data_IF_107875256179
#
_entry.id   IF_107875256179
#
_cell.length_a   1.000
_cell.length_b   1.000
_cell.length_c   1.000
_cell.angle_alpha   90.00
_cell.angle_beta   90.00
_cell.angle_gamma   90.00
#
_symmetry.space_group_name_H-M   'P 1'
#
loop_
_entity.id
_entity.type
_entity.pdbx_description
1 polymer ?
#
# COMPACT_ATOMS: atom_id res chain seq x y z
N UNK A 1 -22.99 -7.54 -82.93
CA UNK A 1 -22.26 -6.32 -81.81
C UNK A 1 -23.70 -6.79 -80.86
N UNK A 2 -23.46 -7.60 -79.78
CA UNK A 2 -24.98 -7.40 -79.06
C UNK A 2 -24.08 -7.59 -77.37
N UNK A 3 -24.46 -6.69 -76.65
CA UNK A 3 -23.97 -6.72 -75.65
C UNK A 3 -24.17 -7.29 -74.13
N UNK A 4 -23.48 -7.99 -73.63
CA UNK A 4 -23.65 -8.73 -72.23
C UNK A 4 -23.80 -8.15 -71.25
N UNK A 5 -24.59 -7.92 -70.70
CA UNK A 5 -25.54 -7.74 -69.62
C UNK A 5 -25.14 -8.31 -68.14
N UNK A 6 -24.24 -7.82 -67.26
CA UNK A 6 -23.75 -8.24 -65.79
C UNK A 6 -24.70 -7.81 -64.60
N UNK A 7 -25.43 -8.68 -64.08
CA UNK A 7 -25.54 -7.98 -62.75
C UNK A 7 -24.86 -8.51 -61.96
N UNK A 8 -24.66 -7.65 -61.02
CA UNK A 8 -23.55 -8.04 -59.98
C UNK A 8 -24.67 -8.31 -58.29
N UNK A 9 -24.70 -9.54 -57.69
CA UNK A 9 -24.75 -9.52 -56.83
C UNK A 9 -24.31 -9.21 -55.54
N UNK A 10 -24.71 -8.09 -54.67
CA UNK A 10 -23.68 -7.83 -54.01
C UNK A 10 -24.41 -8.64 -52.30
N UNK A 11 -22.82 -9.46 -52.10
CA UNK A 11 -22.89 -9.91 -50.41
C UNK A 11 -22.63 -9.39 -49.34
N UNK A 12 -23.54 -8.62 -49.11
CA UNK A 12 -22.86 -7.80 -47.35
C UNK A 12 -22.90 -8.84 -46.42
N UNK A 13 -21.55 -8.84 -46.08
CA UNK A 13 -21.53 -9.69 -45.03
C UNK A 13 -21.70 -9.02 -43.50
N UNK A 14 -22.52 -9.38 -43.01
CA UNK A 14 -22.27 -8.44 -41.35
C UNK A 14 -21.69 -9.49 -40.37
N UNK A 15 -20.24 -8.52 -39.94
CA UNK A 15 -19.23 -9.08 -39.22
C UNK A 15 -19.91 -9.02 -37.60
N UNK A 16 -19.98 -10.15 -36.66
CA UNK A 16 -20.99 -9.95 -35.55
C UNK A 16 -19.77 -8.94 -34.35
N UNK A 17 -20.14 -7.87 -34.16
CA UNK A 17 -19.17 -6.98 -32.88
C UNK A 17 -18.65 -7.91 -31.92
N UNK A 18 -17.64 -8.54 -31.19
CA UNK A 18 -17.12 -9.04 -30.28
C UNK A 18 -17.09 -7.97 -28.89
N UNK A 19 -17.77 -8.39 -28.24
CA UNK A 19 -17.75 -7.72 -26.95
C UNK A 19 -15.99 -7.10 -26.50
N UNK A 20 -15.67 -5.87 -26.36
CA UNK A 20 -14.33 -5.52 -25.75
C UNK A 20 -14.08 -6.32 -23.91
N UNK A 21 -13.16 -6.39 -23.88
CA UNK A 21 -12.42 -7.23 -22.43
C UNK A 21 -13.33 -5.64 -21.64
N UNK A 22 -14.15 -6.02 -20.43
CA UNK A 22 -14.20 -5.02 -19.85
C UNK A 22 -12.89 -4.57 -18.72
N UNK A 23 -12.44 -3.00 -19.09
CA UNK A 23 -11.43 -3.00 -17.89
C UNK A 23 -11.85 -2.56 -16.82
N UNK A 24 -11.53 -3.69 -16.05
CA UNK A 24 -11.33 -4.28 -14.57
C UNK A 24 -10.89 -2.46 -13.87
N UNK A 25 -12.32 -2.08 -13.03
CA UNK A 25 -11.79 -1.05 -12.10
C UNK A 25 -10.14 -1.24 -11.40
N UNK A 26 -9.38 -0.26 -11.88
CA UNK A 26 -7.83 -0.85 -10.68
C UNK A 26 -8.49 -0.11 -9.59
N UNK A 27 -8.25 -0.85 -8.55
CA UNK A 27 -8.97 -0.49 -7.13
C UNK A 27 -8.26 0.68 -6.91
N UNK A 28 -9.11 1.46 -6.67
CA UNK A 28 -8.31 3.17 -6.94
C UNK A 28 -7.11 3.30 -5.70
N UNK A 29 -6.21 3.40 -6.47
CA UNK A 29 -4.56 3.76 -5.58
C UNK A 29 -5.18 4.66 -4.33
N UNK A 30 -5.13 4.28 -3.53
CA UNK A 30 -5.49 4.84 -2.39
C UNK A 30 -4.26 6.45 -2.27
N UNK A 31 -4.20 7.10 -1.95
CA UNK A 31 -3.05 8.16 -1.85
C UNK A 31 -2.45 7.51 -0.38
N UNK A 32 -1.38 7.29 -0.50
CA UNK A 32 -0.39 7.31 0.86
C UNK A 32 0.75 8.82 1.16
N UNK A 33 0.79 8.54 2.31
CA UNK A 33 2.06 9.82 2.55
C UNK A 33 3.48 9.09 2.39
N UNK A 34 3.70 10.35 1.42
CA UNK A 34 5.27 10.30 0.47
C UNK A 34 5.05 11.96 0.48
N UNK A 35 6.92 11.97 0.09
CA UNK A 35 7.10 13.48 0.08
C UNK A 35 7.30 12.79 -1.89
N UNK A 36 6.70 14.18 -2.50
CA UNK A 36 6.47 14.06 -4.10
C UNK A 36 8.24 14.47 -4.42
N UNK A 37 9.29 13.70 -4.07
CA UNK A 37 10.59 14.70 -4.34
C UNK A 37 11.11 13.90 -5.80
N UNK A 38 10.83 14.98 -6.45
CA UNK A 38 12.05 15.10 -8.02
C UNK A 38 12.77 14.85 -7.36
N UNK A 39 14.05 14.09 -7.74
CA UNK A 39 15.52 13.71 -7.13
C UNK A 39 16.07 15.26 -7.52
N UNK A 40 16.29 15.83 -6.23
CA UNK A 40 17.39 17.41 -6.24
C UNK A 40 18.48 16.84 -5.56
N UNK A 41 19.50 16.51 -5.93
CA UNK A 41 20.67 16.39 -5.42
C UNK A 41 21.07 17.47 -4.35
N UNK A 42 20.98 17.36 -3.15
CA UNK A 42 21.61 17.81 -1.83
C UNK A 42 22.59 16.75 -1.09
N UNK A 43 24.09 17.31 -1.50
CA UNK A 43 24.72 16.84 -0.63
C UNK A 43 25.23 16.76 0.89
N UNK A 44 24.13 15.84 1.78
CA UNK A 44 25.04 15.22 2.78
C UNK A 44 25.36 13.46 2.60
N UNK A 45 26.28 13.20 2.18
CA UNK A 45 26.57 11.31 2.30
C UNK A 45 25.80 10.75 3.78
N UNK A 46 24.33 10.94 3.90
CA UNK A 46 24.07 9.97 5.11
C UNK A 46 23.27 8.62 3.96
N UNK A 47 23.59 7.65 4.33
CA UNK A 47 23.64 6.40 3.74
C UNK A 47 22.13 6.39 3.59
N UNK A 48 21.68 6.62 2.10
CA UNK A 48 19.89 7.00 1.46
C UNK A 48 19.48 5.55 2.40
N UNK A 49 18.28 5.75 3.11
CA UNK A 49 17.70 4.47 4.09
C UNK A 49 16.82 3.87 2.77
N UNK A 50 17.23 2.17 2.07
CA UNK A 50 16.86 1.92 1.33
C UNK A 50 15.47 0.84 1.81
N UNK A 51 14.19 1.09 1.00
CA UNK A 51 12.54 0.07 1.23
C UNK A 51 13.43 -1.19 2.23
N UNK A 52 14.87 -1.56 1.62
CA UNK A 52 15.04 -3.54 2.08
C UNK A 52 15.49 -3.01 4.10
N UNK A 53 15.87 -1.53 4.30
CA UNK A 53 16.31 -1.26 5.31
C UNK A 53 15.33 -0.96 6.48
N UNK A 54 14.26 -0.38 5.81
CA UNK A 54 12.87 0.05 6.44
C UNK A 54 12.19 -1.31 6.55
N UNK A 55 11.86 -1.99 5.28
CA UNK A 55 11.24 -3.43 5.75
C UNK A 55 11.87 -4.56 6.96
N UNK A 56 13.37 -4.20 7.23
CA UNK A 56 14.22 -4.77 7.87
C UNK A 56 13.77 -4.09 9.43
N UNK A 57 13.91 -2.94 9.57
CA UNK A 57 13.49 -1.93 10.91
C UNK A 57 12.36 -2.65 11.32
N UNK A 58 11.28 -2.56 10.26
CA UNK A 58 9.41 -3.14 11.29
C UNK A 58 10.02 -4.24 11.59
N UNK A 59 10.09 -5.63 10.46
CA UNK A 59 10.74 -6.56 11.10
C UNK A 59 11.17 -7.30 12.63
N UNK A 60 12.31 -6.22 12.38
CA UNK A 60 12.89 -6.33 13.99
C UNK A 60 12.18 -5.88 15.05
N UNK A 61 11.77 -4.68 14.93
CA UNK A 61 10.61 -4.13 15.70
C UNK A 61 9.45 -5.37 16.43
N UNK A 62 9.22 -5.62 15.16
CA UNK A 62 7.93 -6.49 15.47
C UNK A 62 8.25 -7.84 16.33
N UNK A 63 9.93 -8.39 16.04
CA UNK A 63 10.27 -9.40 16.87
C UNK A 63 10.96 -9.55 17.78
N UNK A 64 10.97 -8.04 18.01
CA UNK A 64 11.39 -7.72 19.38
C UNK A 64 10.52 -7.62 20.24
N UNK A 65 9.08 -7.26 19.88
CA UNK A 65 7.94 -7.06 20.82
C UNK A 65 7.22 -8.06 21.16
N UNK A 66 7.06 -8.71 20.08
CA UNK A 66 6.48 -10.23 20.04
C UNK A 66 7.52 -11.17 20.81
N UNK A 67 8.81 -10.78 21.10
CA UNK A 67 9.72 -11.41 21.87
C UNK A 67 9.42 -11.10 23.55
N UNK A 68 9.36 -10.20 23.69
CA UNK A 68 8.88 -9.65 25.05
C UNK A 68 7.10 -9.79 25.62
N UNK A 69 6.98 -10.06 24.80
CA UNK A 69 4.98 -10.28 25.24
C UNK A 69 5.01 -12.14 24.98
N UNK A 70 4.04 -12.17 26.94
CA UNK A 70 3.91 -13.40 27.48
C UNK A 70 3.42 -14.16 26.23
N UNK A 71 2.37 -13.58 25.17
CA UNK A 71 1.36 -14.95 24.36
C UNK A 71 2.37 -14.92 23.21
N UNK A 72 3.70 -14.28 22.96
CA UNK A 72 4.14 -14.06 21.29
C UNK A 72 3.49 -13.71 20.23
N UNK A 73 3.04 -12.43 20.88
CA UNK A 73 2.01 -11.87 19.76
C UNK A 73 2.54 -10.67 19.59
N UNK A 74 2.43 -9.87 18.77
CA UNK A 74 2.56 -8.29 18.56
C UNK A 74 1.35 -7.31 19.13
N UNK A 75 1.54 -6.50 19.83
CA UNK A 75 0.38 -5.97 19.90
C UNK A 75 0.24 -4.78 19.87
N UNK A 76 -0.88 -4.54 19.31
CA UNK A 76 -1.44 -3.12 18.68
C UNK A 76 -2.88 -2.40 19.61
N UNK A 77 -2.93 -1.32 19.88
CA UNK A 77 -3.81 -0.47 20.24
C UNK A 77 -5.11 -0.46 19.62
N UNK A 78 -5.86 -0.37 19.44
CA UNK A 78 -7.20 -0.38 18.67
C UNK A 78 -8.59 0.05 19.12
N UNK A 79 -8.60 1.52 19.31
CA UNK A 79 -9.91 1.64 20.77
C UNK A 79 -9.32 1.15 21.41
N UNK A 80 -10.37 0.49 22.58
CA UNK A 80 -10.35 -0.40 23.52
C UNK A 80 -9.74 -1.83 23.24
N UNK A 81 -9.69 -1.63 22.57
CA UNK A 81 -9.23 -3.13 21.80
C UNK A 81 -7.09 -3.32 22.49
N UNK A 82 -6.72 -4.19 22.70
CA UNK A 82 -5.32 -4.92 22.40
C UNK A 82 -5.22 -5.65 21.48
N UNK A 83 -4.86 -5.52 20.32
CA UNK A 83 -4.92 -6.68 18.81
C UNK A 83 -3.68 -7.62 19.60
N UNK A 84 -3.83 -8.83 19.62
CA UNK A 84 -2.99 -9.98 19.61
C UNK A 84 -2.45 -10.78 17.88
N UNK A 85 -1.25 -9.90 17.37
CA UNK A 85 -0.96 -10.38 15.90
C UNK A 85 -0.17 -11.04 15.14
N UNK A 86 -0.22 -11.74 14.43
CA UNK A 86 0.49 -12.53 13.55
C UNK A 86 1.12 -11.35 12.58
N UNK A 87 2.75 -11.39 12.11
CA UNK A 87 3.36 -10.83 10.60
C UNK A 87 3.04 -11.36 10.02
N UNK A 88 2.10 -10.90 8.47
CA UNK A 88 1.76 -11.59 7.31
C UNK A 88 2.83 -11.15 6.57
N UNK A 89 2.47 -10.14 6.35
CA UNK A 89 3.31 -9.23 5.41
C UNK A 89 3.58 -7.36 5.75
N UNK A 90 5.45 -7.61 5.19
CA UNK A 90 5.73 -5.64 5.03
C UNK A 90 5.50 -5.69 3.59
N UNK A 91 4.20 -4.59 2.84
CA UNK A 91 4.22 -4.26 2.13
C UNK A 91 5.75 -3.55 1.09
N UNK A 92 6.22 -3.37 0.38
CA UNK A 92 7.82 -3.20 -0.21
C UNK A 92 7.12 -1.72 -1.00
N UNK A 93 5.91 -2.33 -1.96
CA UNK A 93 5.29 -1.21 -2.67
C UNK A 93 4.74 -0.37 -2.26
N UNK A 94 4.40 -0.18 -0.35
CA UNK A 94 3.84 0.86 -0.07
C UNK A 94 4.88 1.48 1.46
N UNK A 95 6.36 1.53 1.33
CA UNK A 95 7.32 1.70 1.84
C UNK A 95 7.33 3.25 1.04
N UNK A 96 7.32 4.41 2.32
CA UNK A 96 8.02 5.41 1.87
C UNK A 96 8.56 6.34 2.54
N UNK A 97 9.21 7.34 1.89
CA UNK A 97 10.14 8.14 2.92
C UNK A 97 9.28 9.37 2.96
N UNK A 98 9.45 9.79 4.11
CA UNK A 98 8.45 11.17 4.46
C UNK A 98 9.61 12.28 4.54
N UNK A 99 10.48 12.56 4.44
CA UNK A 99 12.03 13.38 4.68
C UNK A 99 12.44 13.68 5.69
N UNK A 100 13.53 14.02 6.52
CA UNK A 100 13.86 13.98 7.51
C UNK A 100 14.08 13.15 8.43
N UNK A 101 14.59 11.89 7.46
CA UNK A 101 14.37 11.03 8.43
C UNK A 101 13.44 10.17 8.93
N UNK A 102 12.17 9.83 8.60
CA UNK A 102 11.03 9.80 8.42
C UNK A 102 10.35 8.93 7.77
N UNK A 103 9.70 7.92 7.95
CA UNK A 103 9.64 6.64 6.99
C UNK A 103 8.03 6.14 7.24
N UNK A 104 7.55 5.54 6.37
CA UNK A 104 5.93 4.80 6.47
C UNK A 104 6.23 3.62 5.77
N UNK A 105 5.10 2.70 5.94
CA UNK A 105 5.09 1.12 5.96
C UNK A 105 3.82 0.87 6.07
N UNK A 106 2.82 0.53 4.95
CA UNK A 106 1.70 -0.90 5.68
C UNK A 106 2.28 -2.56 6.07
N UNK A 107 1.51 -3.03 7.06
CA UNK A 107 1.72 -3.91 7.00
C UNK A 107 0.77 -4.57 7.48
N UNK A 108 0.48 -6.20 6.77
CA UNK A 108 -0.37 -7.14 6.81
C UNK A 108 -0.14 -7.88 7.93
N UNK A 109 -0.89 -7.87 9.01
CA UNK A 109 -0.87 -8.71 10.29
C UNK A 109 -2.11 -9.50 10.68
N UNK A 110 -2.30 -10.39 11.22
CA UNK A 110 -3.18 -11.68 11.50
C UNK A 110 -3.68 -11.93 12.72
N UNK A 111 -4.89 -11.84 13.88
CA UNK A 111 -5.61 -12.02 14.68
C UNK A 111 -5.33 -13.31 14.76
N UNK A 112 -5.79 -14.14 16.12
CA UNK A 112 -6.41 -15.12 16.06
C UNK A 112 -7.38 -15.88 15.59
N UNK A 113 -8.51 -15.39 15.85
CA UNK A 113 -9.58 -15.20 15.04
C UNK A 113 -9.47 -15.47 13.29
N UNK A 114 -8.64 -14.85 12.77
CA UNK A 114 -8.30 -14.88 11.49
C UNK A 114 -8.53 -13.37 10.70
N UNK A 115 -9.10 -12.54 11.64
CA UNK A 115 -9.60 -11.43 10.98
C UNK A 115 -7.46 -10.77 10.88
N UNK A 116 -7.81 -10.30 9.30
CA UNK A 116 -6.84 -9.56 8.81
C UNK A 116 -6.33 -7.89 9.08
N UNK A 117 -5.74 -7.12 9.73
CA UNK A 117 -5.39 -5.86 9.84
C UNK A 117 -4.48 -5.68 8.63
N UNK A 118 -4.06 -4.26 8.29
CA UNK A 118 -3.22 -3.65 7.68
C UNK A 118 -3.29 -2.50 8.50
N UNK A 119 -2.10 -2.82 9.20
CA UNK A 119 -1.26 -1.81 10.24
C UNK A 119 -0.30 -0.70 9.38
N UNK A 120 -0.51 0.59 9.64
CA UNK A 120 0.35 2.04 9.17
C UNK A 120 1.46 1.92 10.51
N UNK A 121 2.65 1.76 10.03
CA UNK A 121 3.96 1.94 10.80
C UNK A 121 4.70 3.36 10.25
N UNK A 122 4.70 4.29 11.37
CA UNK A 122 5.68 5.07 11.03
C UNK A 122 6.63 5.15 11.90
N UNK A 123 8.62 5.53 11.37
CA UNK A 123 9.37 5.26 11.75
C UNK A 123 10.34 6.69 11.78
N UNK A 124 11.10 6.63 12.86
CA UNK A 124 12.08 7.69 12.61
C UNK A 124 13.78 7.18 12.37
N UNK A 125 14.68 7.49 12.31
CA UNK A 125 15.97 7.12 12.37
C UNK A 125 16.98 6.82 11.05
N UNK A 126 18.22 6.42 11.50
CA UNK A 126 18.72 5.75 10.19
C UNK A 126 18.91 4.43 10.03
N UNK A 127 19.25 3.97 8.96
CA UNK A 127 19.56 2.03 8.58
C UNK A 127 19.87 1.37 9.62
N UNK A 128 19.78 0.64 10.04
CA UNK A 128 20.27 -0.21 11.64
C UNK A 128 19.53 0.24 12.97
N UNK A 129 19.44 1.30 12.61
CA UNK A 129 18.60 2.38 14.20
C UNK A 129 17.42 3.08 14.36
N UNK A 130 16.33 2.22 13.20
CA UNK A 130 15.38 2.95 12.97
C UNK A 130 14.54 2.28 14.06
N UNK A 131 13.65 3.25 14.65
CA UNK A 131 12.24 3.25 15.36
C UNK A 131 11.15 3.35 15.11
N UNK A 132 10.06 2.57 15.06
CA UNK A 132 8.89 2.84 14.99
C UNK A 132 8.40 3.96 16.10
N UNK A 133 7.73 4.60 15.57
CA UNK A 133 7.15 5.98 16.58
C UNK A 133 5.35 5.64 16.47
N UNK A 134 4.63 5.21 15.46
CA UNK A 134 3.11 5.56 15.71
C UNK A 134 2.93 3.83 15.24
N UNK A 135 1.73 3.23 15.39
CA UNK A 135 1.21 2.29 14.36
C UNK A 135 -0.39 2.59 14.59
N UNK A 136 -0.65 2.80 13.75
CA UNK A 136 -2.52 2.50 13.13
C UNK A 136 -3.22 1.53 12.47
N UNK A 137 -4.14 0.96 12.76
CA UNK A 137 -5.04 0.33 12.06
C UNK A 137 -5.76 0.79 10.98
N UNK A 138 -5.16 0.75 9.95
CA UNK A 138 -5.91 1.36 8.34
C UNK A 138 -6.77 0.56 8.15
N UNK A 139 -6.49 -0.97 7.84
CA UNK A 139 -7.83 -1.64 7.21
C UNK A 139 -7.71 -2.91 8.37
N UNK A 140 -9.75 -3.27 7.99
CA UNK A 140 -10.13 -4.50 8.44
C UNK A 140 -10.53 -5.81 7.29
N UNK A 141 -10.33 -6.66 7.51
CA UNK A 141 -10.60 -7.87 6.17
C UNK A 141 -10.24 -7.05 4.74
N UNK A 142 -9.37 -6.06 4.24
CA UNK A 142 -8.59 -5.51 3.23
C UNK A 142 -10.11 -4.51 3.32
N UNK A 143 -10.85 -3.74 3.98
CA UNK A 143 -11.77 -2.61 4.31
C UNK A 143 -11.02 -1.77 4.98
N UNK A 144 -10.96 -0.32 4.17
CA UNK A 144 -10.73 1.05 4.90
C UNK A 144 -11.21 1.56 5.94
N UNK A 145 -10.40 1.84 6.84
CA UNK A 145 -11.15 2.32 8.40
C UNK A 145 -10.92 4.20 7.64
N UNK A 146 -9.98 4.44 7.40
CA UNK A 146 -9.28 5.70 6.96
C UNK A 146 -8.90 5.77 5.36
N UNK A 147 -8.49 7.21 4.85
CA UNK A 147 -7.82 7.47 3.58
C UNK A 147 -6.71 8.18 4.04
N UNK A 148 -5.67 8.34 3.33
CA UNK A 148 -5.05 9.49 3.98
C UNK A 148 -4.56 10.70 2.48
N UNK A 149 -5.07 11.65 3.09
CA UNK A 149 -5.41 13.01 2.00
C UNK A 149 -4.18 13.92 2.64
N UNK A 150 -3.49 14.48 1.74
CA UNK A 150 -2.79 15.51 1.34
C UNK A 150 -3.31 16.98 1.33
N UNK A 151 -3.24 17.37 2.37
CA UNK A 151 -3.85 18.71 2.31
C UNK A 151 -2.51 20.69 2.28
N UNK A 152 -2.49 20.95 1.31
CA UNK A 152 -0.91 22.01 1.44
C UNK A 152 0.50 21.27 2.07
N UNK A 153 0.39 20.22 1.32
CA UNK A 153 1.98 19.01 1.86
C UNK A 153 1.50 18.97 3.15
N UNK A 154 0.71 19.02 4.08
CA UNK A 154 -0.10 18.02 5.45
C UNK A 154 -0.14 17.00 5.23
N UNK A 155 -0.08 15.83 5.27
CA UNK A 155 -1.12 14.50 5.40
C UNK A 155 -2.06 14.72 6.82
N UNK A 156 -3.31 14.28 6.33
CA UNK A 156 -4.46 13.91 7.15
C UNK A 156 -5.17 12.49 6.98
N UNK A 157 -5.48 12.15 7.84
CA UNK A 157 -6.47 10.71 8.13
C UNK A 157 -7.81 11.45 7.95
N UNK A 158 -8.77 10.95 6.55
CA UNK A 158 -9.84 10.99 6.83
C UNK A 158 -10.58 10.07 6.71
N UNK A 159 -11.82 9.85 7.26
CA UNK A 159 -12.69 8.74 7.28
C UNK A 159 -12.60 8.15 5.86
N UNK A 160 -12.96 6.93 5.66
CA UNK A 160 -12.92 6.38 4.72
C UNK A 160 -14.42 6.35 4.32
N UNK A 161 -15.01 6.53 3.04
CA UNK A 161 -16.52 6.53 2.70
C UNK A 161 -16.80 5.12 2.67
#
# INVERSE_FOLDING_TARGET
>A
MVTRLIIALSVTVLLPAMPLPAQHPRPQSQQLPQITTRPTQSGIQTKEVSEADISAGIKRHIASDTKKSSDRKFHVKYGSKDLALDLIKVHNDRLSSLGGGKYFACVDMKATDGTIYDIDFFMTGQPSSMRVTETSVHKVNGKPIYNWKEEGGVWKRVRAS
#
